data_IF_804946150166
#
_entry.id   IF_804946150166
#
_cell.length_a   1.000
_cell.length_b   1.000
_cell.length_c   1.000
_cell.angle_alpha   90.00
_cell.angle_beta   90.00
_cell.angle_gamma   90.00
#
_symmetry.space_group_name_H-M   'P 1'
#
loop_
_entity.id
_entity.type
_entity.pdbx_description
1 polymer ?
#
# COMPACT_ATOMS: atom_id res chain seq x y z
N UNK A 1 -20.50 11.19 -7.87
CA UNK A 1 -19.23 11.75 -8.45
C UNK A 1 -19.87 11.28 -9.76
N UNK A 2 -18.81 12.32 -10.87
CA UNK A 2 -20.07 12.22 -12.50
C UNK A 2 -18.69 11.07 -12.76
N UNK A 3 -18.99 9.99 -13.29
CA UNK A 3 -18.18 9.15 -13.96
C UNK A 3 -18.03 9.99 -15.44
N UNK A 4 -16.77 9.41 -15.97
CA UNK A 4 -16.22 9.98 -17.41
C UNK A 4 -16.92 8.94 -18.17
N UNK A 5 -16.90 9.95 -19.28
CA UNK A 5 -17.60 9.53 -20.53
C UNK A 5 -16.49 9.32 -21.53
N UNK A 6 -15.81 7.88 -21.74
CA UNK A 6 -14.88 7.84 -22.51
C UNK A 6 -15.41 7.62 -23.98
N UNK A 7 -16.97 7.39 -24.27
CA UNK A 7 -17.09 6.71 -25.80
C UNK A 7 -17.69 8.44 -26.70
N UNK A 8 -17.97 9.52 -25.63
CA UNK A 8 -18.00 10.62 -26.34
C UNK A 8 -17.80 11.89 -25.37
N UNK A 9 -16.71 12.47 -26.50
CA UNK A 9 -16.07 13.39 -25.66
C UNK A 9 -14.89 14.11 -26.48
N UNK A 10 -14.17 15.32 -26.20
CA UNK A 10 -13.01 15.61 -26.28
C UNK A 10 -11.39 14.37 -25.66
N UNK A 11 -11.15 13.39 -26.49
CA UNK A 11 -10.09 12.89 -26.02
C UNK A 11 -9.01 14.17 -24.97
N UNK A 12 -8.85 14.75 -25.60
CA UNK A 12 -8.14 15.67 -23.89
C UNK A 12 -9.15 15.74 -22.56
N UNK A 13 -9.70 15.93 -22.86
CA UNK A 13 -11.13 16.34 -21.57
C UNK A 13 -11.13 15.59 -20.80
N UNK A 14 -11.03 13.98 -21.42
CA UNK A 14 -11.20 12.96 -20.73
C UNK A 14 -9.89 12.54 -20.13
N UNK A 15 -8.83 12.48 -20.84
CA UNK A 15 -7.24 12.37 -20.42
C UNK A 15 -7.14 13.11 -19.04
N UNK A 16 -7.49 14.55 -19.11
CA UNK A 16 -7.53 15.30 -17.99
C UNK A 16 -8.31 14.62 -16.68
N UNK A 17 -9.46 14.89 -16.99
CA UNK A 17 -10.10 14.49 -15.71
C UNK A 17 -9.92 13.02 -15.48
N UNK A 18 -9.48 11.91 -15.88
CA UNK A 18 -8.98 10.77 -15.68
C UNK A 18 -7.62 10.99 -14.95
N UNK A 19 -6.82 11.77 -15.54
CA UNK A 19 -5.20 11.91 -15.06
C UNK A 19 -4.66 12.83 -14.06
N UNK A 20 -5.72 13.83 -13.75
CA UNK A 20 -5.68 14.90 -12.64
C UNK A 20 -5.98 13.76 -11.11
N UNK A 21 -7.02 13.15 -11.27
CA UNK A 21 -7.22 12.63 -9.87
C UNK A 21 -6.01 11.86 -9.26
N UNK A 22 -5.63 10.68 -10.60
CA UNK A 22 -4.70 9.82 -10.11
C UNK A 22 -3.21 10.99 -9.70
N UNK A 23 -2.78 11.63 -10.72
CA UNK A 23 -2.10 12.17 -10.15
C UNK A 23 -1.86 13.02 -8.63
N UNK A 24 -2.97 13.31 -8.28
CA UNK A 24 -3.35 13.32 -7.24
C UNK A 24 -3.35 12.83 -5.60
N UNK A 25 -3.46 11.84 -6.28
CA UNK A 25 -3.66 10.83 -5.11
C UNK A 25 -2.26 9.94 -5.14
N UNK A 26 -1.19 10.07 -6.06
CA UNK A 26 0.07 9.35 -5.78
C UNK A 26 0.72 10.79 -5.34
N UNK A 27 0.93 12.20 -5.27
CA UNK A 27 1.03 13.05 -4.49
C UNK A 27 0.83 12.70 -3.27
N UNK A 28 -0.56 12.56 -2.57
CA UNK A 28 -0.90 12.67 -1.75
C UNK A 28 -0.40 10.93 -0.88
N UNK A 29 -0.06 10.01 -1.50
CA UNK A 29 0.90 9.30 -1.64
C UNK A 29 2.32 8.94 -1.26
N UNK A 30 3.21 9.93 -1.47
CA UNK A 30 4.36 10.28 -1.76
C UNK A 30 4.51 11.15 -0.20
N UNK A 31 3.16 12.48 0.00
CA UNK A 31 3.18 13.23 1.23
C UNK A 31 3.10 12.41 2.38
N UNK A 32 2.23 11.76 2.69
CA UNK A 32 2.05 11.04 3.89
C UNK A 32 2.98 10.15 4.33
N UNK A 33 3.83 9.31 3.47
CA UNK A 33 5.07 8.56 3.25
C UNK A 33 6.26 8.95 3.78
N UNK A 34 5.83 10.55 3.78
CA UNK A 34 7.36 11.34 4.27
C UNK A 34 6.94 11.86 5.31
N UNK A 35 5.59 12.49 5.85
CA UNK A 35 5.47 12.96 7.17
C UNK A 35 5.29 11.73 7.99
N UNK A 36 5.00 10.41 7.89
CA UNK A 36 5.38 8.91 8.68
C UNK A 36 6.67 8.93 8.83
N UNK A 37 7.84 8.62 7.73
CA UNK A 37 9.24 9.06 8.56
C UNK A 37 9.82 10.03 9.01
N UNK A 38 9.01 11.29 8.99
CA UNK A 38 9.81 12.78 10.14
C UNK A 38 8.93 12.33 11.33
N UNK A 39 7.80 11.83 11.50
CA UNK A 39 7.21 11.40 12.74
C UNK A 39 8.29 10.09 13.38
N UNK A 40 8.45 9.09 13.12
CA UNK A 40 9.38 8.05 13.25
C UNK A 40 10.78 8.54 13.29
N UNK A 41 11.24 9.08 12.59
CA UNK A 41 12.70 10.01 13.41
C UNK A 41 12.71 11.08 14.09
N UNK A 42 11.58 11.79 14.90
CA UNK A 42 11.45 12.42 15.85
C UNK A 42 11.20 11.34 17.17
N UNK A 43 11.34 10.11 17.20
CA UNK A 43 11.28 9.54 18.10
C UNK A 43 12.19 9.71 19.36
N UNK A 44 12.20 10.25 20.06
CA UNK A 44 13.22 10.46 21.49
C UNK A 44 14.01 8.99 21.85
N UNK A 45 15.42 9.16 21.18
CA UNK A 45 16.46 8.28 21.88
C UNK A 45 16.73 7.28 20.38
N UNK A 46 15.36 6.78 20.08
CA UNK A 46 15.48 5.63 18.93
C UNK A 46 14.81 6.36 17.40
N UNK A 47 14.95 7.30 17.47
CA UNK A 47 14.30 7.61 16.40
C UNK A 47 15.07 7.43 14.89
N UNK A 48 16.36 7.36 14.97
CA UNK A 48 17.50 7.09 14.03
C UNK A 48 17.33 5.54 13.59
N UNK A 49 17.65 5.00 14.70
CA UNK A 49 17.36 3.05 15.30
C UNK A 49 16.47 2.49 14.09
N UNK A 50 15.23 3.39 14.61
CA UNK A 50 13.80 2.69 13.89
C UNK A 50 13.79 3.47 12.88
N UNK A 51 13.89 4.34 12.27
CA UNK A 51 14.09 4.71 11.19
C UNK A 51 15.36 3.81 10.16
N UNK A 52 16.48 3.54 10.19
CA UNK A 52 16.90 2.58 10.01
C UNK A 52 16.70 1.20 9.97
N UNK A 53 15.65 0.65 10.52
CA UNK A 53 14.95 -0.43 11.14
C UNK A 53 13.52 -0.94 9.54
N UNK A 54 13.02 0.82 10.15
CA UNK A 54 11.89 0.72 9.11
C UNK A 54 12.51 0.31 7.53
N UNK A 55 13.44 0.81 7.26
CA UNK A 55 14.48 0.89 6.30
C UNK A 55 14.65 -0.68 5.74
N UNK A 56 15.23 -1.60 6.11
CA UNK A 56 15.14 -2.35 6.22
C UNK A 56 14.04 -3.23 5.96
N UNK A 57 12.58 -3.11 5.99
CA UNK A 57 11.47 -3.44 5.75
C UNK A 57 11.26 -3.31 4.01
N UNK A 58 11.90 -1.87 3.80
CA UNK A 58 11.37 -1.83 2.34
C UNK A 58 11.49 -2.55 1.27
N UNK A 59 12.38 -3.52 0.89
CA UNK A 59 12.32 -4.44 -0.14
C UNK A 59 11.44 -5.70 0.46
N UNK A 60 11.13 -5.68 0.92
CA UNK A 60 9.55 -6.52 1.58
C UNK A 60 8.45 -5.84 1.27
N UNK A 61 8.03 -4.37 1.22
CA UNK A 61 7.06 -4.09 0.99
C UNK A 61 7.07 -3.64 -0.19
N UNK A 62 8.53 -3.41 -1.01
CA UNK A 62 8.32 -3.04 -2.30
C UNK A 62 7.96 -4.80 -3.56
N UNK A 63 8.31 -5.82 -2.85
CA UNK A 63 7.75 -7.03 -3.38
C UNK A 63 6.25 -7.23 -3.38
N UNK A 64 5.90 -6.81 -1.84
CA UNK A 64 4.22 -6.72 -1.82
C UNK A 64 3.27 -6.18 -2.41
N UNK A 65 4.12 -4.58 -2.96
CA UNK A 65 3.77 -3.81 -3.92
C UNK A 65 3.81 -4.46 -5.00
N UNK A 66 4.54 -4.98 -5.80
CA UNK A 66 4.89 -5.44 -6.99
C UNK A 66 4.11 -6.52 -7.51
N UNK A 67 3.72 -7.30 -6.59
CA UNK A 67 2.43 -8.04 -6.22
C UNK A 67 0.85 -7.62 -6.67
N UNK A 68 0.76 -7.03 -5.77
CA UNK A 68 -0.69 -5.69 -5.81
C UNK A 68 -0.45 -5.11 -7.43
N UNK A 69 0.20 -4.39 -8.06
CA UNK A 69 0.50 -3.90 -9.13
C UNK A 69 0.46 -4.77 -10.32
N UNK A 70 1.22 -5.94 -10.38
CA UNK A 70 1.31 -7.04 -11.52
C UNK A 70 -0.12 -7.37 -11.73
N UNK A 71 -1.20 -7.89 -11.13
CA UNK A 71 -2.47 -8.09 -11.15
C UNK A 71 -3.74 -7.04 -11.38
N UNK A 72 -3.21 -6.03 -10.71
CA UNK A 72 -4.04 -4.66 -10.70
C UNK A 72 -3.84 -3.37 -11.80
N UNK A 73 -2.69 -3.48 -11.83
CA UNK A 73 -2.19 -2.68 -13.35
C UNK A 73 -2.18 -3.50 -14.63
N UNK A 74 -2.01 -4.69 -14.34
CA UNK A 74 -1.79 -5.91 -15.74
C UNK A 74 -3.21 -6.22 -15.93
N UNK A 75 -3.92 -6.11 -15.23
CA UNK A 75 -5.59 -6.74 -15.37
C UNK A 75 -6.47 -5.47 -15.76
N UNK A 76 -6.35 -4.34 -15.50
CA UNK A 76 -7.03 -3.04 -15.90
C UNK A 76 -7.11 -2.71 -17.40
N UNK A 77 -6.02 -2.74 -17.92
CA UNK A 77 -5.82 -2.34 -19.58
C UNK A 77 -7.22 -3.57 -19.93
N UNK A 78 -6.80 -4.95 -19.98
CA UNK A 78 -7.51 -5.81 -20.13
C UNK A 78 -8.68 -5.50 -20.20
N UNK A 79 -9.16 -5.07 -19.34
CA UNK A 79 -10.26 -4.92 -18.56
C UNK A 79 -11.15 -3.94 -19.45
N UNK A 80 -10.35 -3.13 -19.61
CA UNK A 80 -10.67 -1.81 -19.92
C UNK A 80 -10.85 -1.77 -21.95
N UNK A 81 -10.40 -2.60 -22.34
CA UNK A 81 -10.64 -3.09 -23.85
C UNK A 81 -11.72 -4.19 -23.82
N UNK A 82 -11.85 -5.19 -22.61
CA UNK A 82 -13.11 -5.85 -23.67
C UNK A 82 -15.02 -5.31 -22.98
N UNK A 83 -14.42 -4.30 -21.52
CA UNK A 83 -15.37 -3.62 -21.50
C UNK A 83 -15.88 -2.11 -23.09
N UNK A 84 -14.56 -1.89 -23.52
CA UNK A 84 -14.84 -0.96 -24.81
C UNK A 84 -15.73 -2.18 -25.76
N UNK A 85 -15.17 -3.41 -25.89
CA UNK A 85 -16.13 -4.46 -26.90
C UNK A 85 -17.60 -4.23 -26.44
N UNK A 86 -18.09 -3.80 -25.29
CA UNK A 86 -19.48 -4.01 -24.45
C UNK A 86 -19.26 -5.48 -24.51
N UNK A 87 -18.26 -6.58 -23.97
CA UNK A 87 -18.45 -7.87 -23.40
C UNK A 87 -18.42 -7.36 -21.94
N UNK A 88 -19.42 -7.63 -21.11
CA UNK A 88 -19.59 -7.51 -19.47
C UNK A 88 -19.15 -8.67 -18.93
N UNK A 89 -19.53 -9.80 -19.51
CA UNK A 89 -18.96 -11.15 -19.02
C UNK A 89 -17.32 -11.23 -18.98
N UNK A 90 -16.82 -11.14 -19.93
CA UNK A 90 -15.16 -11.24 -20.34
C UNK A 90 -14.61 -10.05 -19.31
N UNK A 91 -15.01 -9.27 -19.35
CA UNK A 91 -14.65 -7.61 -18.54
C UNK A 91 -14.89 -8.46 -16.92
N UNK A 92 -16.40 -8.77 -16.59
CA UNK A 92 -16.47 -9.51 -15.28
C UNK A 92 -15.39 -10.32 -14.87
N UNK A 93 -15.36 -11.00 -16.03
CA UNK A 93 -14.13 -12.55 -15.63
C UNK A 93 -12.79 -12.00 -15.25
N UNK A 94 -12.19 -11.08 -16.24
CA UNK A 94 -10.92 -10.49 -15.97
C UNK A 94 -11.23 -9.85 -14.41
N UNK A 95 -11.97 -9.21 -14.18
CA UNK A 95 -11.62 -8.23 -12.79
C UNK A 95 -12.04 -9.45 -11.49
N UNK A 96 -12.93 -10.59 -11.95
CA UNK A 96 -12.74 -11.35 -10.72
C UNK A 96 -11.58 -12.39 -10.32
N UNK A 97 -11.01 -12.23 -11.61
CA UNK A 97 -9.76 -13.32 -11.68
C UNK A 97 -8.69 -12.60 -11.35
N UNK A 98 -8.18 -11.20 -11.61
CA UNK A 98 -7.72 -10.11 -11.19
C UNK A 98 -7.90 -10.37 -9.53
N UNK A 99 -8.23 -10.24 -8.96
CA UNK A 99 -9.28 -9.97 -7.34
C UNK A 99 -8.97 -11.37 -6.61
N UNK A 100 -9.06 -12.51 -7.40
CA UNK A 100 -8.54 -14.16 -6.89
C UNK A 100 -7.51 -13.85 -6.48
N UNK A 101 -6.55 -13.40 -7.79
CA UNK A 101 -5.15 -13.93 -7.96
C UNK A 101 -4.52 -13.16 -6.82
N UNK A 102 -5.24 -11.78 -6.68
CA UNK A 102 -4.58 -10.83 -5.57
C UNK A 102 -5.04 -11.38 -4.29
N UNK A 103 -5.74 -11.69 -3.65
CA UNK A 103 -6.51 -12.30 -2.72
C UNK A 103 -5.47 -14.11 -1.95
N UNK A 104 -4.99 -14.37 -3.26
CA UNK A 104 -4.20 -15.94 -2.85
C UNK A 104 -2.93 -15.58 -2.76
N UNK A 105 -2.31 -14.32 -3.88
CA UNK A 105 -1.01 -13.54 -3.34
C UNK A 105 -0.94 -13.08 -1.74
N UNK A 106 -1.81 -12.13 -1.78
CA UNK A 106 -1.93 -11.45 -0.56
C UNK A 106 -1.87 -12.79 0.97
N UNK A 107 -2.43 -13.84 0.61
CA UNK A 107 -2.29 -14.43 2.00
C UNK A 107 -1.39 -15.26 1.63
N UNK A 108 -0.35 -15.93 0.64
CA UNK A 108 0.57 -16.32 0.06
C UNK A 108 1.93 -15.76 0.88
N UNK A 109 1.81 -14.35 0.25
CA UNK A 109 3.17 -13.45 0.64
C UNK A 109 2.60 -13.38 2.01
N UNK A 110 2.05 -12.84 2.84
CA UNK A 110 1.28 -13.12 4.31
C UNK A 110 2.15 -14.20 4.84
N UNK A 111 1.67 -15.16 4.38
CA UNK A 111 2.04 -16.46 5.52
C UNK A 111 4.01 -16.47 5.16
N UNK A 112 4.19 -16.19 4.11
CA UNK A 112 6.02 -16.61 4.06
C UNK A 112 6.54 -15.10 4.78
N UNK A 113 6.00 -14.61 4.47
CA UNK A 113 6.76 -13.13 5.34
C UNK A 113 6.89 -13.46 6.21
N UNK A 114 5.57 -13.69 7.38
CA UNK A 114 5.33 -14.12 8.77
C UNK A 114 6.20 -15.26 8.96
N UNK A 115 6.38 -16.03 8.24
CA UNK A 115 7.06 -17.69 8.40
C UNK A 115 8.79 -16.95 8.38
N UNK A 116 9.36 -16.34 7.80
CA UNK A 116 10.75 -15.84 7.45
C UNK A 116 11.16 -14.38 7.85
N UNK A 117 9.74 -13.91 8.07
CA UNK A 117 10.23 -12.38 8.96
C UNK A 117 11.69 -12.25 9.55
N UNK A 118 12.26 -13.10 10.25
CA UNK A 118 13.42 -13.05 11.01
C UNK A 118 14.75 -12.99 9.89
N UNK A 119 14.83 -14.39 9.49
CA UNK A 119 15.36 -14.61 8.14
C UNK A 119 16.12 -13.56 7.15
N UNK A 120 14.74 -13.17 6.58
CA UNK A 120 15.08 -12.01 5.83
C UNK A 120 15.40 -11.15 6.37
N UNK A 121 14.99 -9.89 7.55
CA UNK A 121 15.83 -9.20 8.05
C UNK A 121 16.82 -9.20 8.20
N UNK A 122 17.39 -10.19 8.88
CA UNK A 122 18.99 -10.53 8.82
C UNK A 122 19.81 -10.94 7.67
N UNK A 123 19.17 -11.30 6.39
CA UNK A 123 19.57 -11.31 5.35
C UNK A 123 20.05 -9.48 5.00
N UNK A 124 19.11 -8.77 5.43
CA UNK A 124 18.65 -7.88 4.71
C UNK A 124 20.07 -6.82 5.68
N UNK A 125 20.70 -7.77 6.49
CA UNK A 125 21.56 -6.86 7.35
C UNK A 125 21.55 -6.45 8.55
N UNK A 126 19.99 -6.52 8.67
CA UNK A 126 19.73 -6.28 10.14
C UNK A 126 20.85 -6.46 11.64
N UNK A 127 20.85 -5.43 12.45
CA UNK A 127 21.85 -5.99 13.41
C UNK A 127 20.79 -6.31 14.52
N UNK A 128 21.21 -7.08 15.36
CA UNK A 128 20.20 -7.47 16.72
C UNK A 128 19.73 -6.28 17.38
N UNK A 129 20.32 -5.53 17.78
CA UNK A 129 19.05 -4.25 18.04
C UNK A 129 18.59 -3.83 17.41
N UNK A 130 18.89 -4.08 15.69
CA UNK A 130 17.35 -3.44 14.80
C UNK A 130 16.16 -4.55 14.42
N UNK A 131 16.88 -5.22 14.88
CA UNK A 131 16.01 -6.58 14.95
C UNK A 131 14.72 -6.37 15.88
N UNK A 132 14.56 -5.68 17.01
CA UNK A 132 14.05 -5.49 18.29
C UNK A 132 12.83 -4.20 17.23
N UNK A 133 13.31 -3.89 16.69
CA UNK A 133 12.43 -2.16 15.92
C UNK A 133 11.80 -2.68 14.42
N UNK A 134 12.77 -3.75 14.05
CA UNK A 134 12.46 -3.96 12.69
C UNK A 134 11.12 -5.13 12.53
N UNK A 135 10.98 -6.43 13.33
CA UNK A 135 10.34 -7.41 13.60
C UNK A 135 9.06 -7.02 13.65
N UNK A 136 8.78 -6.41 14.69
CA UNK A 136 7.36 -6.03 15.26
C UNK A 136 6.92 -4.73 14.18
N UNK A 137 7.21 -4.51 13.83
CA UNK A 137 7.16 -3.31 12.59
C UNK A 137 6.51 -3.68 11.42
N UNK A 138 7.49 -4.70 10.94
CA UNK A 138 7.09 -6.13 9.72
C UNK A 138 5.68 -6.58 9.93
N UNK A 139 6.00 -7.53 10.97
CA UNK A 139 4.88 -8.57 11.71
C UNK A 139 3.41 -7.56 11.23
N UNK A 140 3.23 -6.58 12.24
CA UNK A 140 2.25 -5.30 12.03
C UNK A 140 1.72 -4.74 10.54
N UNK A 141 3.42 -4.62 9.39
CA UNK A 141 3.28 -4.82 8.02
C UNK A 141 2.32 -6.07 7.51
N UNK A 142 3.04 -6.77 7.66
CA UNK A 142 2.66 -8.00 7.05
C UNK A 142 1.35 -8.07 7.23
N UNK A 143 0.25 -8.06 8.59
CA UNK A 143 -0.96 -8.69 8.60
C UNK A 143 -1.79 -7.75 7.92
N UNK A 144 -1.39 -6.09 7.77
CA UNK A 144 -1.89 -5.44 6.73
C UNK A 144 -2.10 -5.55 5.38
N UNK A 145 -1.09 -6.55 4.96
CA UNK A 145 -0.54 -6.78 3.71
C UNK A 145 -1.93 -7.17 2.88
N UNK A 146 -2.95 -8.07 3.45
CA UNK A 146 -4.06 -8.93 3.01
C UNK A 146 -5.01 -7.37 1.96
N UNK A 147 -5.48 -6.57 3.37
CA UNK A 147 -6.15 -5.36 2.77
C UNK A 147 -5.92 -4.43 1.94
N UNK A 148 -4.04 -4.15 1.93
CA UNK A 148 -3.20 -3.29 1.35
C UNK A 148 -3.42 -3.90 -0.07
N UNK A 149 -2.49 -5.05 -0.31
CA UNK A 149 -2.82 -5.85 -1.49
C UNK A 149 -4.00 -5.40 -2.25
N UNK A 150 -5.41 -5.90 -1.72
CA UNK A 150 -6.84 -5.25 -2.77
C UNK A 150 -6.65 -3.93 -2.38
N UNK A 151 -6.53 -3.26 -1.91
CA UNK A 151 -7.23 -1.87 -1.85
C UNK A 151 -6.39 -1.87 -2.89
N UNK A 152 -4.54 -1.71 -3.54
CA UNK A 152 -3.82 -1.05 -4.26
C UNK A 152 -4.36 -1.70 -5.45
N UNK A 153 -4.35 -2.91 -5.41
CA UNK A 153 -4.71 -3.66 -6.93
C UNK A 153 -5.77 -3.57 -7.72
N UNK A 154 -6.99 -3.41 -6.30
CA UNK A 154 -8.25 -3.08 -7.28
C UNK A 154 -8.59 -1.34 -8.03
N UNK A 155 -7.45 -0.84 -6.97
CA UNK A 155 -7.36 0.71 -7.45
C UNK A 155 -7.59 1.00 -8.96
N UNK A 156 -6.68 0.58 -9.83
CA UNK A 156 -6.44 0.16 -11.30
C UNK A 156 -7.36 0.16 -12.58
N UNK A 157 -8.76 -0.95 -11.40
CA UNK A 157 -10.16 -1.01 -12.29
C UNK A 157 -11.51 0.04 -11.64
N UNK A 158 -11.15 0.46 -10.41
CA UNK A 158 -11.90 1.55 -10.10
C UNK A 158 -11.82 2.72 -11.33
N UNK A 159 -10.43 2.96 -11.53
CA UNK A 159 -9.87 4.25 -12.26
C UNK A 159 -10.76 3.74 -14.27
N UNK A 160 -10.39 2.04 -14.26
CA UNK A 160 -10.60 1.55 -15.69
C UNK A 160 -12.38 1.78 -16.27
N UNK A 161 -12.99 1.76 -14.89
CA UNK A 161 -14.42 2.47 -14.91
C UNK A 161 -14.69 3.75 -15.14
N UNK A 162 -13.74 4.85 -15.10
CA UNK A 162 -14.12 6.28 -15.27
C UNK A 162 -14.25 6.59 -14.15
N UNK A 163 -14.57 5.85 -12.83
CA UNK A 163 -14.62 6.83 -11.47
C UNK A 163 -13.22 7.13 -10.82
N UNK A 164 -12.34 7.36 -11.63
CA UNK A 164 -10.60 7.86 -11.30
C UNK A 164 -11.11 8.76 -9.98
N UNK A 165 -11.80 9.70 -9.79
CA UNK A 165 -11.80 10.73 -8.58
C UNK A 165 -12.72 9.92 -7.19
N UNK A 166 -13.03 8.45 -7.51
CA UNK A 166 -13.54 7.44 -6.77
C UNK A 166 -12.60 7.27 -6.31
N UNK A 167 -11.57 6.32 -7.08
CA UNK A 167 -9.88 6.04 -6.43
C UNK A 167 -9.11 7.34 -5.86
N UNK A 168 -9.21 8.47 -6.24
CA UNK A 168 -8.73 9.16 -5.35
C UNK A 168 -9.06 9.71 -4.32
N UNK A 169 -10.40 9.36 -3.63
CA UNK A 169 -11.17 9.90 -2.57
C UNK A 169 -10.61 8.59 -1.68
N UNK A 170 -10.18 6.97 -2.67
CA UNK A 170 -10.35 6.22 -1.56
C UNK A 170 -8.46 6.15 -0.90
N UNK A 171 -7.80 6.58 -1.97
CA UNK A 171 -6.25 7.10 -1.31
C UNK A 171 -6.41 8.37 -0.14
N UNK A 172 -7.06 8.87 -0.85
CA UNK A 172 -6.81 10.67 0.39
C UNK A 172 -7.65 9.86 2.04
N UNK A 173 -8.44 9.05 1.94
CA UNK A 173 -8.86 8.69 3.05
C UNK A 173 -8.53 7.94 3.70
N UNK A 174 -7.26 7.20 2.99
CA UNK A 174 -6.31 6.59 3.86
C UNK A 174 -5.31 6.96 4.27
N UNK A 175 -4.97 8.14 3.37
CA UNK A 175 -3.43 9.08 4.25
C UNK A 175 -4.12 10.16 4.90
N UNK A 176 -5.31 10.74 5.10
CA UNK A 176 -5.65 11.67 6.11
C UNK A 176 -5.51 10.55 7.35
N UNK A 177 -6.14 9.46 7.07
CA UNK A 177 -6.64 8.59 8.17
C UNK A 177 -5.01 8.20 9.06
N UNK A 178 -3.88 7.59 8.17
CA UNK A 178 -3.00 8.04 8.60
C UNK A 178 -2.54 8.37 9.08
N UNK A 179 -2.09 10.23 8.64
CA UNK A 179 -1.70 11.34 9.20
C UNK A 179 -2.26 11.23 10.65
N UNK A 180 -3.28 11.39 10.91
CA UNK A 180 -3.95 11.66 12.25
C UNK A 180 -3.57 10.10 13.25
N UNK A 181 -3.73 8.72 12.68
CA UNK A 181 -3.53 7.67 13.28
C UNK A 181 -1.66 7.66 13.80
N UNK A 182 -0.74 7.86 12.71
CA UNK A 182 0.49 7.64 13.32
C UNK A 182 1.22 8.36 14.73
N UNK A 183 0.78 9.26 14.94
CA UNK A 183 1.23 10.76 15.66
C UNK A 183 0.41 9.86 17.31
N UNK A 184 -0.84 9.26 16.84
CA UNK A 184 -1.75 8.68 18.48
C UNK A 184 -1.02 6.99 18.47
N UNK A 185 -0.57 6.56 17.68
CA UNK A 185 0.31 5.44 18.14
C UNK A 185 1.09 5.61 18.58
N UNK A 186 2.19 6.79 17.30
CA UNK A 186 3.81 6.60 18.17
C UNK A 186 4.15 7.39 19.41
N UNK A 187 3.01 8.48 19.72
CA UNK A 187 2.97 9.42 21.00
C UNK A 187 2.06 9.17 21.80
N UNK A 188 1.55 8.89 21.83
CA UNK A 188 0.39 8.61 22.73
C UNK A 188 0.10 7.15 23.20
N UNK A 189 -0.27 6.12 22.27
CA UNK A 189 0.43 4.30 22.76
C UNK A 189 1.79 4.45 22.68
N UNK A 190 2.68 4.72 22.76
CA UNK A 190 4.22 4.83 22.87
C UNK A 190 4.43 3.10 22.15
N UNK A 191 3.60 2.99 20.81
CA UNK A 191 3.88 1.74 20.48
C UNK A 191 4.98 0.94 19.58
N UNK A 192 6.07 2.12 19.40
CA UNK A 192 7.45 1.94 19.35
C UNK A 192 7.90 2.21 20.55
N UNK A 193 7.91 2.66 21.47
CA UNK A 193 8.57 2.91 22.62
C UNK A 193 8.82 1.51 23.40
N UNK A 194 7.44 1.55 23.40
CA UNK A 194 6.94 -0.14 24.44
C UNK A 194 7.81 -1.14 24.25
N UNK A 195 8.30 -1.56 22.68
CA UNK A 195 9.66 -2.54 22.53
C UNK A 195 10.72 -2.29 22.97
N UNK A 196 10.99 -1.03 23.68
CA UNK A 196 12.55 -0.49 24.10
C UNK A 196 12.36 -1.19 25.95
N UNK A 197 11.64 -0.61 26.07
CA UNK A 197 11.75 -1.30 27.59
C UNK A 197 11.79 -2.68 28.21
N UNK A 198 11.13 -3.73 27.46
CA UNK A 198 11.30 -4.49 27.15
C UNK A 198 12.26 -5.49 26.93
N UNK A 199 13.33 -4.72 26.68
CA UNK A 199 14.66 -5.29 25.85
C UNK A 199 16.09 -4.99 26.91
N UNK A 200 15.54 -4.10 27.66
CA UNK A 200 16.45 -3.30 28.62
C UNK A 200 16.30 -4.58 29.67
N UNK A 201 15.06 -5.23 30.03
CA UNK A 201 14.78 -6.00 31.19
C UNK A 201 15.22 -7.18 30.71
N UNK A 202 15.43 -7.88 29.90
CA UNK A 202 16.72 -8.85 29.47
C UNK A 202 17.90 -9.65 29.51
#
# INVERSE_FOLDING_TARGET
MKQIDFEHGKITDNILRASIPMLVAEVLSLLYNIVDRIYIARIPDVGTTALGAVGLCFPIITIILAFSNLFGSGGAPLFSIERGRKDTKESSMIMNTSFFLICVCALLLMAVGMIFAKPILLLFGSSENGLIYAYPYLMIYLLGTFPSMVSTGMNPFINAQGYATTGMFSVAIGAIANLILDPVFIFVFGCLLYTSDAADDS
#
